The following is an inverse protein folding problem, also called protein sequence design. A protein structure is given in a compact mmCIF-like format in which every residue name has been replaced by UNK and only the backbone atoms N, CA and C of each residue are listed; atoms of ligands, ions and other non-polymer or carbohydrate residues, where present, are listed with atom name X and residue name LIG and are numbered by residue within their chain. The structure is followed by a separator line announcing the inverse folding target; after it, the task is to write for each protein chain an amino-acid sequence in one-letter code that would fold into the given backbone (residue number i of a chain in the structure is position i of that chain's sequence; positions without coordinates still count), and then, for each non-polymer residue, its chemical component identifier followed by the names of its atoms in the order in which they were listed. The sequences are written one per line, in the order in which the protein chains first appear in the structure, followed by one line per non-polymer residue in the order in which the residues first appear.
data_IF_237402078065
#
_entry.id   IF_237402078065
#
_cell.length_a   1.000
_cell.length_b   1.000
_cell.length_c   1.000
_cell.angle_alpha   90.00
_cell.angle_beta   90.00
_cell.angle_gamma   90.00
#
_symmetry.space_group_name_H-M   'P 1'
#
loop_
_entity.id
_entity.type
_entity.pdbx_description
1 polymer ?
#
# COMPACT_ATOMS: atom_id res chain seq x y z
N UNK A 1 3.35 -10.73 23.09
CA UNK A 1 3.13 -11.40 20.94
C UNK A 1 1.31 -11.50 20.83
N UNK A 2 1.43 -10.85 19.45
CA UNK A 2 0.10 -11.25 19.28
C UNK A 2 0.19 -12.67 18.43
N UNK A 3 -0.42 -13.81 18.44
CA UNK A 3 -0.46 -14.85 17.65
C UNK A 3 -1.23 -15.17 16.90
N UNK A 4 -0.40 -16.12 15.72
CA UNK A 4 -1.35 -16.01 14.63
C UNK A 4 -2.96 -15.88 14.55
N UNK A 5 -3.12 -16.87 15.44
CA UNK A 5 -4.67 -17.38 15.37
C UNK A 5 -5.65 -16.14 16.06
N UNK A 6 -4.92 -15.53 17.29
CA UNK A 6 -5.80 -13.90 17.95
C UNK A 6 -5.78 -13.02 16.58
N UNK A 7 -4.65 -13.06 15.37
CA UNK A 7 -4.43 -11.85 14.58
C UNK A 7 -5.70 -12.17 13.60
N UNK A 8 -6.14 -13.70 12.88
CA UNK A 8 -7.00 -14.10 12.69
C UNK A 8 -8.09 -13.55 13.10
N UNK A 9 -8.52 -13.78 14.00
CA UNK A 9 -9.87 -13.39 15.35
C UNK A 9 -9.83 -12.30 14.81
N UNK A 10 -9.15 -11.26 15.20
CA UNK A 10 -9.03 -9.55 14.92
C UNK A 10 -9.36 -9.51 13.60
N UNK A 11 -8.79 -9.68 12.41
CA UNK A 11 -9.01 -9.48 11.52
C UNK A 11 -10.32 -10.00 10.72
N UNK A 12 -10.98 -10.86 10.98
CA UNK A 12 -12.80 -11.29 10.69
C UNK A 12 -13.51 -10.28 11.96
N UNK A 13 -13.33 -10.18 13.09
CA UNK A 13 -13.88 -9.33 13.79
C UNK A 13 -13.87 -7.33 13.51
N UNK A 14 -12.88 -7.14 13.02
CA UNK A 14 -12.11 -5.80 12.53
C UNK A 14 -12.87 -5.30 11.03
N UNK A 15 -13.03 -6.11 10.21
CA UNK A 15 -13.69 -6.52 8.79
C UNK A 15 -12.04 -6.01 8.24
N UNK A 16 -11.32 -6.24 8.50
CA UNK A 16 -9.92 -6.23 7.91
C UNK A 16 -9.91 -7.33 6.96
N UNK A 17 -10.49 -8.85 7.18
CA UNK A 17 -10.58 -9.70 6.22
C UNK A 17 -11.67 -10.32 6.47
N UNK A 18 -12.19 -11.70 6.11
CA UNK A 18 -13.43 -12.04 5.70
C UNK A 18 -14.18 -11.39 4.97
N UNK A 19 -15.65 -11.02 5.15
CA UNK A 19 -16.51 -10.34 4.75
C UNK A 19 -16.04 -8.70 4.64
N UNK A 20 -15.55 -7.80 3.33
CA UNK A 20 -14.71 -7.01 3.69
C UNK A 20 -16.19 -5.30 3.20
N UNK A 21 -16.19 -4.51 3.02
CA UNK A 21 -16.91 -3.66 2.97
C UNK A 21 -17.12 -3.10 1.92
N UNK A 22 -16.10 -3.22 0.74
CA UNK A 22 -15.50 -3.20 -0.61
C UNK A 22 -16.89 -4.32 -1.59
N UNK A 23 -17.80 -3.86 -2.32
CA UNK A 23 -18.61 -4.44 -3.10
C UNK A 23 -18.38 -5.41 -3.85
N UNK A 24 -19.08 -6.09 -4.07
CA UNK A 24 -18.68 -7.01 -5.38
C UNK A 24 -18.20 -6.06 -6.64
N UNK A 25 -19.28 -5.59 -7.31
CA UNK A 25 -19.33 -4.69 -8.29
C UNK A 25 -18.68 -3.51 -8.19
N UNK A 26 -18.03 -3.06 -7.04
CA UNK A 26 -17.21 -2.12 -7.32
C UNK A 26 -15.15 -2.83 -7.73
N UNK A 27 -14.82 -3.81 -7.20
CA UNK A 27 -14.17 -4.49 -7.52
C UNK A 27 -14.13 -4.98 -9.34
N UNK A 28 -14.69 -5.57 -9.31
CA UNK A 28 -15.55 -5.97 -10.82
C UNK A 28 -15.46 -4.93 -11.74
N UNK A 29 -15.99 -3.73 -11.24
CA UNK A 29 -15.62 -2.55 -11.63
C UNK A 29 -14.19 -1.87 -12.13
N UNK A 30 -14.00 -2.08 -10.68
CA UNK A 30 -11.99 -2.00 -10.88
C UNK A 30 -11.19 -2.57 -11.72
N UNK A 31 -11.48 -3.78 -11.92
CA UNK A 31 -10.93 -5.05 -12.34
C UNK A 31 -11.03 -4.63 -14.24
N UNK A 32 -12.12 -4.48 -14.67
CA UNK A 32 -12.77 -3.82 -15.94
C UNK A 32 -11.81 -2.54 -16.83
N UNK A 33 -11.87 -1.64 -15.70
CA UNK A 33 -10.89 -0.69 -15.28
C UNK A 33 -9.42 -0.61 -15.49
N UNK A 34 -9.19 -1.69 -15.08
CA UNK A 34 -7.53 -2.02 -14.67
C UNK A 34 -7.07 -2.79 -16.57
N UNK A 35 -7.99 -3.74 -16.73
CA UNK A 35 -8.11 -4.42 -18.22
C UNK A 35 -8.31 -3.30 -19.35
N UNK A 36 -8.91 -2.22 -19.31
CA UNK A 36 -9.29 -1.28 -20.09
C UNK A 36 -7.55 -0.40 -19.86
N UNK A 37 -6.79 -0.13 -18.85
CA UNK A 37 -5.77 0.47 -18.75
C UNK A 37 -5.83 1.90 -18.05
N UNK A 38 -7.15 2.27 -17.30
CA UNK A 38 -7.49 3.22 -16.74
C UNK A 38 -6.75 3.83 -15.74
N UNK A 39 -5.64 4.62 -15.32
CA UNK A 39 -4.50 5.25 -14.87
C UNK A 39 -4.99 5.30 -13.73
N UNK A 40 -6.34 5.32 -13.10
CA UNK A 40 -6.92 5.56 -12.16
C UNK A 40 -6.73 4.41 -10.64
N UNK A 41 -6.68 3.17 -11.72
CA UNK A 41 -6.13 1.67 -10.96
C UNK A 41 -5.38 1.14 -11.09
N UNK A 42 -4.60 1.54 -12.27
CA UNK A 42 -3.39 0.46 -12.54
C UNK A 42 -2.00 1.12 -11.77
N UNK A 43 -2.40 2.33 -11.02
CA UNK A 43 -1.84 2.85 -10.06
C UNK A 43 -0.43 3.13 -10.40
N UNK A 44 -0.10 3.86 -11.51
CA UNK A 44 1.11 3.63 -11.92
C UNK A 44 2.11 2.90 -12.71
N UNK A 45 1.79 1.16 -12.26
CA UNK A 45 1.61 0.19 -12.65
C UNK A 45 1.79 0.53 -14.95
N UNK A 46 2.61 -0.28 -15.04
CA UNK A 46 2.27 -0.61 -17.01
C UNK A 46 2.25 -2.06 -16.86
N UNK A 47 1.63 -2.75 -16.98
CA UNK A 47 1.80 -4.32 -17.36
C UNK A 47 1.57 -4.38 -18.19
N UNK A 48 2.58 -6.00 -18.33
CA UNK A 48 3.34 -6.21 -19.98
C UNK A 48 2.53 -7.60 -19.89
N UNK A 49 1.69 -8.02 -18.97
CA UNK A 49 0.49 -8.88 -19.98
C UNK A 49 -0.54 -8.55 -20.09
N UNK A 50 -1.72 -8.79 -20.74
CA UNK A 50 -2.65 -8.18 -21.49
C UNK A 50 -3.77 -8.06 -20.13
N UNK A 51 -3.93 -9.11 -19.43
CA UNK A 51 -4.45 -9.07 -18.15
C UNK A 51 -6.09 -8.47 -18.57
N UNK A 52 -6.72 -9.97 -19.39
CA UNK A 52 -8.45 -9.46 -19.08
C UNK A 52 -9.18 -9.62 -18.04
N UNK A 53 -10.31 -9.91 -17.87
CA UNK A 53 -11.88 -9.49 -16.63
C UNK A 53 -11.26 -10.85 -16.12
N UNK A 54 -11.21 -11.54 -16.76
CA UNK A 54 -11.10 -13.11 -16.34
C UNK A 54 -9.66 -13.64 -15.63
N UNK A 55 -8.67 -13.04 -16.37
CA UNK A 55 -7.33 -13.34 -15.90
C UNK A 55 -7.12 -12.65 -14.29
N UNK A 56 -8.10 -11.41 -14.10
CA UNK A 56 -7.81 -10.38 -13.11
C UNK A 56 -8.80 -11.18 -11.67
N UNK A 57 -9.99 -11.47 -12.41
CA UNK A 57 -10.60 -12.58 -11.37
C UNK A 57 -10.21 -13.59 -11.22
N UNK A 58 -9.52 -14.26 -11.45
CA UNK A 58 -8.38 -15.09 -11.10
C UNK A 58 -7.37 -15.31 -10.42
N UNK A 59 -6.73 -13.93 -10.88
CA UNK A 59 -5.42 -13.47 -9.82
C UNK A 59 -6.04 -13.16 -8.53
N UNK A 60 -7.54 -12.25 -8.59
CA UNK A 60 -7.68 -12.11 -7.16
C UNK A 60 -8.17 -13.12 -6.35
N UNK A 61 -8.92 -13.83 -6.82
CA UNK A 61 -9.45 -15.32 -6.42
C UNK A 61 -8.32 -15.55 -5.62
N UNK A 62 -6.97 -16.19 -6.63
CA UNK A 62 -5.87 -16.54 -6.08
C UNK A 62 -5.01 -15.57 -4.74
N UNK A 63 -4.83 -14.22 -4.65
CA UNK A 63 -4.19 -13.38 -3.94
C UNK A 63 -4.81 -13.10 -3.34
N UNK A 64 -6.30 -12.44 -3.39
CA UNK A 64 -6.98 -11.83 -2.39
C UNK A 64 -7.62 -12.90 -1.75
N UNK A 65 -8.21 -14.11 -2.46
CA UNK A 65 -9.42 -15.09 -1.97
C UNK A 65 -10.88 -14.54 -2.09
N UNK A 66 -10.82 -13.67 -2.48
CA UNK A 66 -12.08 -13.58 -3.59
C UNK A 66 -13.00 -14.17 -4.32
N UNK A 67 -14.14 -14.35 -4.41
CA UNK A 67 -15.06 -15.49 -5.52
C UNK A 67 -14.25 -15.64 -7.31
N UNK A 68 -13.98 -16.18 -7.36
CA UNK A 68 -13.30 -16.81 -8.28
C UNK A 68 -14.63 -17.38 -9.81
N UNK A 69 -15.96 -17.06 -9.33
CA UNK A 69 -16.75 -17.46 -10.41
C UNK A 69 -17.15 -16.08 -11.24
N UNK A 70 -16.91 -15.72 -12.65
CA UNK A 70 -17.62 -14.72 -13.05
C UNK A 70 -18.70 -14.77 -12.94
N UNK A 71 -19.50 -15.48 -12.83
CA UNK A 71 -21.36 -15.31 -12.70
C UNK A 71 -21.42 -14.72 -11.44
N UNK A 72 -20.67 -14.54 -10.06
CA UNK A 72 -20.66 -13.88 -9.17
C UNK A 72 -20.27 -12.44 -9.05
N UNK A 73 -21.73 -11.61 -9.57
CA UNK A 73 -21.59 -10.12 -10.20
C UNK A 73 -21.97 -9.09 -8.56
N UNK A 74 -22.35 -9.80 -7.76
CA UNK A 74 -22.92 -8.61 -6.70
C UNK A 74 -22.87 -9.22 -5.23
N UNK A 75 -22.98 -8.40 -4.49
CA UNK A 75 -22.67 -8.85 -2.82
C UNK A 75 -21.85 -8.03 -2.56
N UNK A 76 -21.28 -8.51 -1.20
CA UNK A 76 -20.01 -7.94 -0.31
C UNK A 76 -18.65 -9.32 -1.20
N UNK A 77 -17.40 -8.41 -1.23
CA UNK A 77 -16.39 -9.47 -1.65
C UNK A 77 -15.85 -10.04 -0.42
N UNK A 78 -15.15 -10.57 -0.39
CA UNK A 78 -13.97 -11.71 0.58
C UNK A 78 -12.77 -11.19 0.75
N UNK A 79 -11.94 -10.99 1.45
CA UNK A 79 -10.49 -11.42 1.72
C UNK A 79 -10.33 -12.75 2.50
N UNK A 80 -9.48 -13.52 2.21
CA UNK A 80 -9.13 -14.97 2.92
C UNK A 80 -8.37 -14.45 4.14
N UNK A 81 -8.57 -14.62 5.29
CA UNK A 81 -7.59 -13.79 5.97
C UNK A 81 -6.56 -14.90 6.24
N UNK A 82 -6.61 -16.32 5.77
CA UNK A 82 -5.48 -16.86 5.72
C UNK A 82 -4.15 -15.85 4.39
N UNK A 83 -4.42 -15.89 3.38
CA UNK A 83 -3.76 -15.11 2.42
C UNK A 83 -3.31 -13.42 3.17
N UNK A 84 -4.11 -13.09 3.78
CA UNK A 84 -3.53 -11.65 4.54
C UNK A 84 -2.54 -12.39 6.04
N UNK A 85 -2.73 -13.22 6.63
CA UNK A 85 -1.90 -13.51 7.25
C UNK A 85 -0.46 -14.03 6.75
N UNK A 86 -0.41 -14.87 5.59
CA UNK A 86 0.93 -15.42 5.26
C UNK A 86 1.55 -14.49 4.07
N UNK A 87 0.67 -13.68 3.35
CA UNK A 87 1.45 -11.42 2.99
C UNK A 87 2.12 -11.24 4.08
N UNK A 88 1.49 -10.66 5.66
CA UNK A 88 2.03 -10.49 6.62
C UNK A 88 3.68 -10.93 6.85
N UNK A 89 2.96 -12.09 6.99
CA UNK A 89 4.82 -12.90 7.36
C UNK A 89 5.83 -12.36 6.07
N UNK A 90 5.26 -12.62 4.94
CA UNK A 90 6.32 -12.19 4.14
C UNK A 90 6.72 -10.90 4.01
N UNK A 91 6.09 -9.97 4.11
CA UNK A 91 5.72 -8.45 4.40
C UNK A 91 7.00 -8.19 5.92
N UNK A 92 6.82 -9.10 6.90
CA UNK A 92 7.45 -9.12 7.92
C UNK A 92 8.87 -9.35 7.84
N UNK A 93 9.27 -10.37 6.70
CA UNK A 93 10.57 -10.92 6.53
C UNK A 93 11.26 -9.95 5.38
N UNK A 94 10.75 -9.03 4.60
CA UNK A 94 11.01 -8.35 3.95
C UNK A 94 11.72 -6.88 4.66
N UNK A 95 10.80 -6.68 6.14
CA UNK A 95 11.26 -5.45 6.75
C UNK A 95 12.77 -6.43 7.19
N UNK A 96 12.49 -7.48 8.39
CA UNK A 96 13.82 -8.15 8.83
C UNK A 96 14.84 -7.88 7.93
N UNK A 97 15.34 -8.49 6.87
CA UNK A 97 15.98 -8.45 5.65
C UNK A 97 16.73 -6.66 5.91
N UNK A 98 15.77 -5.90 5.64
CA UNK A 98 16.55 -4.18 5.56
C UNK A 98 16.85 -4.27 6.64
N UNK A 99 16.74 -4.32 7.89
CA UNK A 99 16.69 -4.09 9.26
C UNK A 99 18.12 -4.93 9.44
N UNK A 100 18.55 -5.63 9.21
CA UNK A 100 19.96 -6.67 9.37
C UNK A 100 20.67 -5.93 8.89
N UNK A 101 20.63 -5.47 7.21
CA UNK A 101 21.58 -4.82 6.71
C UNK A 101 21.46 -2.96 7.11
N UNK A 102 20.72 -2.31 8.28
CA UNK A 102 20.38 -1.14 8.57
C UNK A 102 20.26 -0.27 6.69
N UNK A 103 19.34 -0.81 5.89
CA UNK A 103 19.59 0.00 4.84
C UNK A 103 18.06 1.18 4.67
N UNK A 104 18.50 1.65 3.65
CA UNK A 104 17.44 2.71 3.30
C UNK A 104 16.19 2.64 2.65
N UNK A 105 15.00 3.33 3.56
CA UNK A 105 13.90 2.95 3.39
C UNK A 105 12.81 4.09 3.29
N UNK A 106 11.77 3.99 2.01
CA UNK A 106 11.00 5.52 1.94
C UNK A 106 9.79 5.13 2.67
N UNK A 107 8.97 5.30 3.33
CA UNK A 107 7.21 5.16 3.59
C UNK A 107 6.57 6.05 2.62
N UNK A 108 5.26 5.42 1.95
CA UNK A 108 4.28 6.51 1.80
C UNK A 108 3.11 5.60 1.93
N UNK A 109 2.24 6.42 1.86
CA UNK A 109 0.64 6.42 1.76
C UNK A 109 -0.22 7.16 1.19
N UNK A 110 -1.07 6.18 0.25
CA UNK A 110 -2.04 6.99 -0.73
C UNK A 110 -3.34 6.86 0.52
N UNK A 111 -3.68 6.32 1.46
CA UNK A 111 -4.31 6.33 2.39
C UNK A 111 -4.64 6.69 3.78
N UNK A 112 -4.05 8.19 3.88
CA UNK A 112 -3.59 8.61 5.14
C UNK A 112 -4.41 8.69 6.60
N UNK A 113 -5.65 8.62 6.35
CA UNK A 113 -6.62 8.69 7.43
C UNK A 113 -6.99 7.13 7.90
N UNK A 114 -6.65 6.42 7.08
CA UNK A 114 -6.82 5.04 7.62
C UNK A 114 -5.32 4.16 7.71
N UNK A 115 -4.15 4.14 7.61
CA UNK A 115 -3.02 3.55 7.15
C UNK A 115 -1.50 4.60 7.65
N UNK A 116 -1.87 5.69 7.89
CA UNK A 116 -0.65 5.88 8.31
C UNK A 116 0.18 5.73 9.92
N UNK A 117 -0.98 5.73 10.58
CA UNK A 117 -0.71 5.17 11.94
C UNK A 117 0.22 3.54 11.86
N UNK A 118 -0.29 2.92 10.85
CA UNK A 118 0.48 1.73 10.74
C UNK A 118 1.79 1.76 10.26
N UNK A 119 1.74 2.11 8.99
CA UNK A 119 3.27 2.64 8.47
C UNK A 119 3.85 3.56 9.24
N UNK A 120 3.74 4.51 10.28
CA UNK A 120 4.61 5.31 10.60
C UNK A 120 4.99 4.54 12.27
N UNK A 121 4.47 3.64 12.54
CA UNK A 121 4.82 2.60 13.57
C UNK A 121 5.71 2.05 13.22
N UNK A 122 5.92 1.25 11.74
CA UNK A 122 6.55 0.53 10.87
C UNK A 122 8.04 1.16 10.56
N UNK A 123 7.90 2.99 10.42
CA UNK A 123 9.37 3.65 10.01
C UNK A 123 9.48 4.02 11.63
N UNK A 124 9.41 4.21 12.85
CA UNK A 124 9.71 4.44 13.94
C UNK A 124 10.43 2.92 14.37
N UNK A 125 10.02 1.97 14.20
CA UNK A 125 10.78 0.59 14.29
C UNK A 125 12.01 0.56 13.78
N UNK A 126 12.63 0.37 11.82
CA UNK A 126 12.99 0.49 11.42
C UNK A 126 13.85 1.78 11.72
N UNK A 127 14.10 2.62 11.87
CA UNK A 127 14.89 3.62 12.56
C UNK A 127 15.48 3.10 13.62
N UNK A 128 14.57 2.87 14.45
CA UNK A 128 15.21 2.70 16.13
C UNK A 128 16.21 1.04 15.77
N UNK A 129 15.71 0.66 14.52
CA UNK A 129 16.94 -0.72 14.30
C UNK A 129 18.43 0.07 13.76
N UNK A 130 18.20 1.30 13.14
CA UNK A 130 19.64 1.97 12.72
C UNK A 130 19.17 2.52 11.16
N UNK A 131 17.88 1.29 10.44
CA UNK A 131 17.69 1.99 9.23
C UNK A 131 17.37 3.69 8.66
N UNK A 132 18.08 3.88 7.55
CA UNK A 132 17.64 5.19 7.88
C UNK A 132 16.31 5.71 6.83
N UNK A 133 14.95 6.12 7.18
CA UNK A 133 14.21 6.65 6.95
C UNK A 133 13.97 8.08 6.27
N UNK A 134 14.11 8.11 4.92
CA UNK A 134 14.24 8.90 3.89
C UNK A 134 13.16 9.89 3.72
N UNK A 135 12.44 11.91 3.82
CA UNK A 135 11.62 12.06 3.70
C UNK A 135 12.27 12.99 2.31
N UNK A 136 12.86 12.76 1.59
CA UNK A 136 13.08 13.52 0.12
C UNK A 136 11.73 14.07 -0.21
N UNK A 137 12.25 14.87 -1.39
CA UNK A 137 11.23 16.03 -1.69
C UNK A 137 10.03 16.63 -0.63
N UNK A 138 10.68 16.70 0.33
CA UNK A 138 9.59 17.50 1.37
C UNK A 138 9.09 19.00 0.87
N UNK A 139 7.74 19.45 0.63
CA UNK A 139 7.01 20.58 0.33
C UNK A 139 7.15 20.55 -1.21
N UNK A 140 7.57 19.50 -1.91
CA UNK A 140 7.63 19.36 -3.31
C UNK A 140 6.29 19.94 -3.88
N UNK A 141 5.72 20.78 -4.60
CA UNK A 141 4.48 20.68 -5.35
C UNK A 141 4.59 19.75 -6.59
N UNK A 142 3.16 18.94 -6.51
CA UNK A 142 2.59 17.71 -7.76
C UNK A 142 1.34 18.61 -8.31
N UNK A 143 1.97 18.44 -9.30
CA UNK A 143 0.02 18.66 -10.07
C UNK A 143 -0.66 17.16 -10.47
N UNK A 144 -1.87 16.67 -9.79
CA UNK A 144 -2.68 15.87 -10.15
C UNK A 144 -3.94 15.62 -10.81
N UNK A 145 -4.23 15.44 -11.60
CA UNK A 145 -5.11 15.17 -12.45
C UNK A 145 -6.41 14.53 -11.64
N UNK A 146 -7.18 15.23 -11.28
CA UNK A 146 -8.44 14.77 -10.75
C UNK A 146 -9.69 14.96 -11.72
N UNK A 147 -11.07 14.08 -11.04
CA UNK A 147 -12.51 14.62 -12.00
C UNK A 147 -12.89 15.87 -11.99
N UNK A 148 -12.24 16.33 -10.94
CA UNK A 148 -12.12 18.04 -11.08
C UNK A 148 -11.26 19.46 -11.87
N UNK A 149 -10.48 18.30 -12.65
CA UNK A 149 -9.38 18.76 -13.36
C UNK A 149 -7.77 18.75 -12.88
N UNK A 150 -6.79 19.21 -13.17
CA UNK A 150 -5.41 19.27 -12.43
C UNK A 150 -5.95 20.04 -11.03
N UNK A 151 -5.29 19.45 -9.90
CA UNK A 151 -4.36 20.04 -9.08
C UNK A 151 -3.91 20.22 -8.44
N UNK A 152 -2.74 21.18 -7.78
CA UNK A 152 -2.13 21.24 -7.12
C UNK A 152 -1.48 20.89 -5.94
N UNK A 153 -0.66 20.02 -5.56
CA UNK A 153 -0.75 19.00 -3.92
C UNK A 153 0.93 18.92 -3.15
N UNK A 154 0.81 19.22 -2.26
CA UNK A 154 2.47 19.27 -1.68
C UNK A 154 2.58 17.73 -1.39
N UNK A 155 3.51 17.42 -1.44
CA UNK A 155 4.08 16.43 -0.37
C UNK A 155 4.54 16.59 1.12
N UNK A 156 3.73 16.17 1.64
CA UNK A 156 4.53 16.07 3.36
C UNK A 156 4.71 14.98 4.08
N UNK A 157 5.33 14.90 5.30
CA UNK A 157 5.80 13.76 5.55
C UNK A 157 5.47 13.59 7.28
N UNK A 158 4.79 12.84 7.99
CA UNK A 158 4.23 12.44 9.28
C UNK A 158 4.84 11.49 9.91
N UNK A 159 5.96 11.36 11.01
CA UNK A 159 6.58 10.17 11.73
C UNK A 159 7.03 10.06 10.19
N UNK A 160 8.14 10.30 9.31
CA UNK A 160 8.27 9.65 8.40
C UNK A 160 8.05 8.79 7.31
N UNK A 161 6.45 8.99 7.13
CA UNK A 161 5.85 8.56 6.06
C UNK A 161 5.35 9.52 5.36
N UNK A 162 5.07 9.61 3.91
CA UNK A 162 5.09 10.54 2.97
C UNK A 162 3.90 10.72 2.51
N UNK A 163 2.48 11.46 2.55
CA UNK A 163 1.32 11.70 2.01
C UNK A 163 1.57 12.57 1.08
N UNK A 164 0.19 13.14 0.57
CA UNK A 164 -0.22 14.26 -0.49
C UNK A 164 -1.24 15.38 0.86
N UNK A 165 -0.66 16.76 0.95
CA UNK A 165 -1.67 17.90 1.12
C UNK A 165 -2.53 18.45 -0.18
N UNK A 166 -4.00 18.95 0.20
CA UNK A 166 -4.39 19.64 -0.44
C UNK A 166 -4.04 20.83 -0.36
N UNK A 167 -4.54 21.92 -1.38
CA UNK A 167 -4.17 23.78 -1.08
C UNK A 167 -4.63 23.94 -0.27
N UNK A 168 -4.29 24.90 0.66
CA UNK A 168 -4.83 25.85 1.55
C UNK A 168 -5.53 24.25 3.36
N UNK A 169 -4.41 23.37 3.08
CA UNK A 169 -4.78 22.58 4.61
C UNK A 169 -3.68 23.25 5.89
N UNK A 170 -4.14 23.78 6.28
CA UNK A 170 -3.07 24.12 7.34
C UNK A 170 -2.33 23.43 8.04
N UNK A 171 -1.38 23.66 8.47
CA UNK A 171 0.10 23.48 9.20
C UNK A 171 0.59 22.91 8.78
N UNK A 172 1.61 22.41 8.97
CA UNK A 172 2.40 20.63 9.29
C UNK A 172 2.47 20.49 10.24
N UNK A 173 2.38 18.92 10.34
CA UNK A 173 1.92 18.16 11.21
C UNK A 173 0.28 17.96 11.82
N UNK A 174 -0.92 18.96 10.92
CA UNK A 174 -1.90 18.38 10.74
C UNK A 174 -2.27 16.95 10.29
N UNK A 175 -3.12 15.89 10.91
CA UNK A 175 -3.31 14.66 10.03
C UNK A 175 -3.68 14.27 8.75
N UNK A 176 -4.64 15.64 8.78
CA UNK A 176 -5.32 15.17 6.73
C UNK A 176 -4.79 15.35 5.75
N UNK A 177 -3.87 14.44 5.44
CA UNK A 177 -3.42 14.02 4.46
C UNK A 177 -4.65 13.74 3.52
N UNK A 178 -4.49 13.54 2.29
CA UNK A 178 -5.64 13.36 1.27
C UNK A 178 -5.50 11.93 0.44
N UNK A 179 -6.70 11.42 0.91
CA UNK A 179 -6.46 10.22 -0.06
C UNK A 179 -6.39 10.23 -1.76
N UNK A 180 -5.47 9.44 -2.13
CA UNK A 180 -5.11 9.31 -3.72
C UNK A 180 -4.42 8.22 -4.17
N UNK A 181 -4.57 7.52 -5.32
CA UNK A 181 -3.93 6.54 -6.02
C UNK A 181 -3.23 7.05 -7.11
N UNK A 182 -2.95 8.47 -6.91
CA UNK A 182 -1.58 9.07 -8.10
C UNK A 182 -0.15 8.15 -7.54
N UNK A 183 0.12 7.67 -8.70
CA UNK A 183 1.74 7.47 -8.55
C UNK A 183 2.87 8.48 -8.68
N UNK A 184 2.26 10.06 -9.04
CA UNK A 184 3.22 10.94 -9.18
C UNK A 184 3.93 11.05 -7.46
N UNK A 185 3.22 11.34 -6.85
CA UNK A 185 4.07 11.49 -5.25
C UNK A 185 5.09 10.70 -4.92
N UNK A 186 5.06 9.40 -5.51
CA UNK A 186 6.76 8.58 -4.89
C UNK A 186 7.47 8.64 -6.45
N UNK A 187 7.03 8.90 -7.26
CA UNK A 187 7.74 9.13 -8.72
C UNK A 187 8.66 11.12 -8.35
N UNK A 188 7.98 11.73 -8.14
CA UNK A 188 8.45 13.10 -7.44
C UNK A 188 9.39 13.21 -6.21
N UNK A 189 9.00 12.02 -5.36
CA UNK A 189 10.02 11.69 -3.79
C UNK A 189 11.27 10.98 -4.59
N UNK A 190 11.35 9.93 -5.20
CA UNK A 190 12.42 9.08 -5.44
C UNK A 190 13.26 10.22 -6.40
N UNK A 191 12.52 11.10 -7.25
CA UNK A 191 13.35 11.84 -8.17
C UNK A 191 14.22 12.88 -7.36
N UNK A 192 13.32 13.69 -6.55
CA UNK A 192 13.91 14.55 -5.13
C UNK A 192 15.43 13.82 -4.40
N UNK A 193 15.16 12.43 -4.02
CA UNK A 193 16.12 11.65 -3.45
C UNK A 193 17.41 11.69 -4.29
N UNK A 194 16.94 11.61 -5.56
CA UNK A 194 18.14 11.29 -6.70
C UNK A 194 18.68 12.86 -7.11
N UNK A 195 18.02 13.77 -7.05
CA UNK A 195 18.90 15.24 -7.66
C UNK A 195 19.54 15.55 -6.09
N UNK A 196 19.39 15.13 -4.75
CA UNK A 196 19.80 15.54 -4.00
C UNK A 196 20.96 15.01 -3.50
N UNK A 197 21.12 13.70 -4.27
CA UNK A 197 22.32 12.84 -4.19
C UNK A 197 22.36 12.48 -2.51
N UNK A 198 20.94 11.80 -2.19
CA UNK A 198 20.94 11.50 -0.99
C UNK A 198 20.92 9.83 -1.29
N UNK A 199 20.88 8.92 -0.54
CA UNK A 199 20.96 7.62 -1.26
C UNK A 199 19.13 7.29 -1.51
N UNK A 200 19.38 6.51 -2.55
CA UNK A 200 17.95 5.78 -3.19
C UNK A 200 17.49 4.64 -2.11
N UNK A 201 16.43 4.50 -1.62
CA UNK A 201 15.64 3.47 -0.83
C UNK A 201 15.99 2.10 -1.43
N UNK A 202 16.37 1.59 -0.50
CA UNK A 202 16.39 -0.20 -0.93
C UNK A 202 14.88 -0.90 -0.84
N UNK A 203 13.98 -0.69 -0.07
CA UNK A 203 13.05 -0.61 0.03
C UNK A 203 12.00 0.41 0.18
N UNK A 204 10.62 0.49 -0.52
CA UNK A 204 9.68 1.33 -0.39
C UNK A 204 8.33 0.77 -0.02
N UNK A 205 7.52 0.66 1.24
CA UNK A 205 7.01 0.48 1.65
C UNK A 205 5.46 1.45 1.66
N UNK A 206 4.58 0.95 1.19
CA UNK A 206 3.32 1.73 1.20
C UNK A 206 1.98 0.80 0.70
N UNK A 207 1.04 1.85 0.25
CA UNK A 207 -0.10 1.32 -0.49
C UNK A 207 -0.44 1.90 -1.52
N UNK A 208 -1.33 1.64 -2.36
CA UNK A 208 -1.83 2.11 -3.72
C UNK A 208 -0.43 2.73 -4.97
N UNK A 209 -0.74 4.07 -5.39
CA UNK A 209 0.54 4.15 -5.83
C UNK A 209 1.91 4.82 -5.18
N UNK A 210 1.65 4.58 -4.46
CA UNK A 210 3.42 4.39 -3.57
C UNK A 210 3.98 3.15 -4.04
N UNK A 211 3.34 2.37 -3.76
CA UNK A 211 4.19 1.17 -4.52
C UNK A 211 4.12 0.59 -5.71
N UNK A 212 2.72 0.81 -6.37
CA UNK A 212 2.85 0.82 -7.61
C UNK A 212 3.91 1.76 -8.60
N UNK A 213 3.61 2.52 -8.29
CA UNK A 213 4.51 3.84 -9.05
C UNK A 213 5.98 3.30 -8.68
N UNK A 214 6.83 2.99 -7.49
CA UNK A 214 7.94 2.68 -7.19
C UNK A 214 8.31 1.60 -7.67
N UNK A 215 7.44 0.36 -7.82
CA UNK A 215 7.89 -0.92 -8.38
C UNK A 215 8.09 -1.16 -10.16
N UNK A 216 7.27 0.09 -10.74
CA UNK A 216 7.00 -0.02 -12.00
C UNK A 216 8.67 1.05 -12.35
N UNK A 217 9.19 1.63 -11.63
CA UNK A 217 10.85 2.16 -11.73
C UNK A 217 11.67 1.38 -11.07
N UNK A 218 11.50 -0.03 -11.17
CA UNK A 218 12.27 -1.01 -10.44
C UNK A 218 13.12 -1.70 -9.27
N UNK A 219 12.63 -0.38 -8.24
CA UNK A 219 12.60 -0.19 -6.22
C UNK A 219 11.82 -1.76 -5.92
N UNK A 220 12.68 -2.25 -5.04
CA UNK A 220 11.89 -3.27 -3.94
C UNK A 220 10.83 -2.50 -3.34
N UNK A 221 9.73 -3.10 -3.54
CA UNK A 221 8.85 -2.69 -2.79
C UNK A 221 7.69 -3.49 -2.23
N UNK A 222 6.81 -3.48 -1.02
CA UNK A 222 6.01 -4.00 -0.31
C UNK A 222 5.08 -2.95 0.20
N UNK A 223 3.51 -3.80 -0.11
CA UNK A 223 2.08 -3.05 0.82
C UNK A 223 1.10 -4.05 1.00
N UNK A 224 0.60 -3.23 1.58
CA UNK A 224 -1.71 -3.27 1.09
C UNK A 224 -1.90 -2.79 0.81
N UNK A 225 -2.80 -4.33 0.09
CA UNK A 225 -3.89 -3.26 -0.82
C UNK A 225 -5.47 -4.03 -0.90
N UNK A 226 -6.43 -3.45 -0.76
CA UNK A 226 -7.57 -3.79 -0.83
C UNK A 226 -8.20 -4.57 -2.25
N UNK A 227 -9.60 -5.70 -2.32
CA UNK A 227 -9.64 -6.10 -3.31
C UNK A 227 -10.31 -5.35 -4.63
N UNK A 228 -10.63 -4.64 -4.21
CA UNK A 228 -10.81 -3.32 -5.91
C UNK A 228 -9.37 -2.37 -6.23
N UNK A 229 -7.91 -2.66 -5.93
CA UNK A 229 -6.43 -2.31 -5.86
C UNK A 229 -6.40 -3.71 -6.82
N UNK A 230 -6.42 -4.36 -8.16
CA UNK A 230 -5.76 -5.23 -8.85
C UNK A 230 -4.12 -4.98 -9.05
N UNK A 231 -3.86 -3.69 -8.91
CA UNK A 231 -2.71 -2.91 -9.62
C UNK A 231 -1.42 -3.67 -8.57
N UNK A 232 -1.45 -3.84 -7.48
CA UNK A 232 -0.59 -4.46 -6.57
C UNK A 232 -0.38 -5.85 -6.09
N UNK A 233 -1.21 -6.26 -6.76
CA UNK A 233 -1.15 -8.09 -6.96
C UNK A 233 -1.06 -8.04 -8.39
N UNK A 234 -0.68 -7.47 -9.13
CA UNK A 234 -0.79 -8.08 -10.87
C UNK A 234 1.01 -7.44 -10.88
N UNK A 235 1.18 -6.35 -9.91
CA UNK A 235 2.54 -6.07 -10.12
C UNK A 235 3.15 -6.85 -9.20
N UNK A 236 2.53 -7.91 -8.24
CA UNK A 236 3.32 -8.97 -7.56
C UNK A 236 3.73 -10.17 -8.71
N UNK A 237 2.62 -10.26 -9.23
CA UNK A 237 2.38 -11.24 -10.27
C UNK A 237 3.49 -11.23 -11.61
N UNK A 238 3.71 -10.32 -11.90
CA UNK A 238 4.78 -10.03 -12.67
C UNK A 238 6.18 -9.34 -12.02
N UNK A 239 6.71 -9.70 -11.16
CA UNK A 239 8.02 -9.20 -10.29
C UNK A 239 8.06 -7.52 -10.13
N UNK A 240 7.37 -7.27 -9.96
CA UNK A 240 7.26 -5.34 -9.53
C UNK A 240 6.98 -5.08 -8.49
N UNK A 241 6.24 -6.02 -7.74
CA UNK A 241 6.03 -6.19 -6.71
C UNK A 241 6.19 -7.36 -5.69
N UNK A 242 7.12 -7.01 -4.48
CA UNK A 242 7.98 -7.97 -3.86
C UNK A 242 6.88 -8.74 -2.91
N UNK A 243 5.89 -8.08 -2.12
CA UNK A 243 4.65 -8.39 -1.41
C UNK A 243 3.42 -7.59 -1.47
N UNK A 244 2.12 -8.16 -1.68
CA UNK A 244 0.79 -7.63 -2.05
C UNK A 244 0.45 -8.10 -0.63
N UNK A 245 0.38 -7.35 0.48
CA UNK A 245 -1.01 -8.25 1.12
C UNK A 245 -2.51 -7.78 1.18
N UNK A 246 -2.92 -8.49 0.82
CA UNK A 246 -4.47 -8.36 0.85
C UNK A 246 -5.17 -7.60 2.21
N UNK A 247 -5.79 -6.72 2.48
CA UNK A 247 -6.52 -6.63 3.46
C UNK A 247 -7.38 -5.33 3.73
N UNK A 248 -8.71 -4.73 3.69
CA UNK A 248 -9.49 -4.12 4.11
C UNK A 248 -8.79 -2.66 4.41
N UNK A 249 -8.61 -1.37 3.26
CA UNK A 249 -7.49 -0.55 3.97
C UNK A 249 -8.53 0.76 4.40
N UNK A 250 -9.95 0.46 4.10
CA UNK A 250 -11.01 1.76 4.53
C UNK A 250 -11.17 1.47 6.03
N UNK A 251 -10.82 0.24 6.73
CA UNK A 251 -11.44 0.34 8.53
C UNK A 251 -10.73 1.40 8.98
N UNK A 252 -11.40 1.44 10.19
CA UNK A 252 -10.49 2.41 11.57
C UNK A 252 -9.68 2.38 11.39
N UNK A 253 -8.75 3.19 11.62
CA UNK A 253 -6.69 3.34 11.91
C UNK A 253 -7.04 2.44 12.68
N UNK A 254 -7.12 2.61 14.30
CA UNK A 254 -7.10 1.79 15.41
C UNK A 254 -7.38 0.30 15.15
N UNK A 255 -7.53 -0.28 14.08
CA UNK A 255 -7.95 -1.91 13.77
C UNK A 255 -6.30 -2.16 13.65
N UNK A 256 -5.97 -1.30 12.96
CA UNK A 256 -4.46 -1.99 12.48
C UNK A 256 -3.33 -2.09 12.96
N UNK A 257 -3.64 -1.57 14.60
CA UNK A 257 -2.59 -2.09 15.82
C UNK A 257 -2.15 -3.19 15.82
N UNK A 258 -2.91 -4.59 16.04
CA UNK A 258 -2.66 -5.24 16.07
C UNK A 258 -1.61 -6.23 15.21
N UNK A 259 -2.06 -5.72 13.58
CA UNK A 259 -1.27 -6.52 12.55
C UNK A 259 0.15 -5.12 12.81
N UNK A 260 0.23 -4.17 12.80
CA UNK A 260 1.28 -3.52 13.34
C UNK A 260 2.26 -4.41 14.57
N UNK A 261 1.76 -4.59 15.34
CA UNK A 261 2.49 -5.29 16.11
C UNK A 261 2.60 -6.73 15.82
N UNK A 262 1.81 -7.34 15.32
CA UNK A 262 1.58 -8.63 14.47
C UNK A 262 3.71 -8.89 13.71
N UNK A 263 3.24 -7.82 12.88
CA UNK A 263 4.27 -7.73 11.56
C UNK A 263 5.66 -7.72 12.46
N UNK A 264 5.86 -6.34 13.50
CA UNK A 264 7.31 -5.95 14.23
C UNK A 264 7.72 -7.07 15.24
N UNK A 265 7.16 -8.37 15.64
CA UNK A 265 7.29 -9.40 16.68
C UNK A 265 7.82 -10.19 15.78
N UNK A 266 7.30 -10.11 14.12
CA UNK A 266 7.87 -11.47 13.19
C UNK A 266 8.94 -11.10 12.95
N UNK A 267 9.38 -9.71 12.50
CA UNK A 267 10.55 -9.33 12.08
C UNK A 267 11.42 -8.65 13.37
N UNK A 268 11.43 -9.09 14.16
CA UNK A 268 11.93 -8.88 15.11
C UNK A 268 12.45 -7.83 15.92
N UNK A 269 11.61 -6.93 15.45
CA UNK A 269 11.77 -5.50 15.86
C UNK A 269 10.44 -5.02 16.67
N UNK A 270 10.07 -5.33 17.78
CA UNK A 270 9.44 -5.52 18.95
C UNK A 270 10.48 -5.01 20.09
N UNK A 271 10.28 -4.18 20.39
CA UNK A 271 10.72 -3.63 21.70
C UNK A 271 10.23 -4.31 22.74
#
# INVERSE_FOLDING_TARGET
MVSRGALRAHLLTAGLAGPVATSREGSLRSYRLFAARDPRVTLGLDPQGAWGERDLIALMADRCGVSGDPGHVSGQDVIDPERTLNGLDAFAGRLAAVAERRGTVLFGTGHPHRLLGFYAALADALSAAGCLVLTPAQGRCIDITTRFGVRTYTIDYVRGVAMVRAPGARVAGCETGVHTHSPLPVRAALEGAAESGTPLPELVVGDHGWVCGAGQLGFEVIGLADTDDPALFVGEAEGRVSVAVPVDDAVRSAYYRPLTRYVLNRACLSQ
#
